data_IF_951702696204
#
_entry.id   IF_951702696204
#
_cell.length_a   1.000
_cell.length_b   1.000
_cell.length_c   1.000
_cell.angle_alpha   90.00
_cell.angle_beta   90.00
_cell.angle_gamma   90.00
#
_symmetry.space_group_name_H-M   'P 1'
#
loop_
_entity.id
_entity.type
_entity.pdbx_description
1 polymer ?
#
# COMPACT_ATOMS: atom_id res chain seq x y z
N UNK A 1 -12.18 -18.97 17.03
CA UNK A 1 -13.52 -18.50 18.14
C UNK A 1 -12.86 -17.96 18.97
N UNK A 2 -11.73 -17.95 20.21
CA UNK A 2 -11.35 -17.41 20.81
C UNK A 2 -10.36 -15.58 20.18
N UNK A 3 -10.16 -15.55 19.59
CA UNK A 3 -10.41 -14.17 18.97
C UNK A 3 -11.50 -13.19 18.56
N UNK A 4 -12.24 -13.98 18.42
CA UNK A 4 -13.66 -12.92 18.10
C UNK A 4 -14.59 -12.89 19.60
N UNK A 5 -14.67 -13.87 20.43
CA UNK A 5 -14.53 -13.67 22.35
C UNK A 5 -13.98 -12.61 22.54
N UNK A 6 -12.88 -12.43 22.32
CA UNK A 6 -12.36 -11.46 22.76
C UNK A 6 -12.43 -9.80 22.00
N UNK A 7 -12.64 -10.04 21.44
CA UNK A 7 -13.07 -8.88 20.24
C UNK A 7 -14.45 -8.60 20.83
N UNK A 8 -15.46 -8.99 21.03
CA UNK A 8 -16.65 -9.36 21.71
C UNK A 8 -17.06 -9.34 22.85
N UNK A 9 -16.13 -8.97 24.08
CA UNK A 9 -16.39 -7.99 25.17
C UNK A 9 -16.77 -6.66 25.32
N UNK A 10 -17.76 -6.39 25.37
CA UNK A 10 -18.13 -5.13 25.07
C UNK A 10 -17.60 -4.76 26.89
N UNK A 11 -17.64 -3.49 27.03
CA UNK A 11 -16.84 -2.74 28.49
C UNK A 11 -17.92 -2.81 29.26
N UNK A 12 -19.05 -3.65 29.23
CA UNK A 12 -20.05 -3.55 30.95
C UNK A 12 -19.24 -4.68 31.89
N UNK A 13 -18.04 -5.44 31.83
CA UNK A 13 -17.50 -5.74 32.64
C UNK A 13 -15.42 -4.97 32.83
N UNK A 14 -15.48 -3.75 32.52
CA UNK A 14 -14.63 -3.17 32.74
C UNK A 14 -13.22 -3.74 31.87
N UNK A 15 -13.48 -4.03 30.78
CA UNK A 15 -12.58 -4.59 29.65
C UNK A 15 -11.86 -3.57 29.74
N UNK A 16 -10.69 -2.96 29.38
CA UNK A 16 -9.55 -1.77 29.26
C UNK A 16 -9.14 -2.43 27.59
N UNK A 17 -9.47 -2.02 26.35
CA UNK A 17 -8.64 -1.64 25.68
C UNK A 17 -7.52 -1.17 25.17
N UNK A 18 -6.66 -1.84 26.09
CA UNK A 18 -5.09 -1.67 26.10
C UNK A 18 -4.73 -0.79 24.60
N UNK A 19 -4.74 0.41 24.62
CA UNK A 19 -3.24 0.60 23.69
C UNK A 19 -2.06 0.11 24.34
N UNK A 20 -1.18 -0.55 23.61
CA UNK A 20 0.27 -0.38 23.86
C UNK A 20 0.91 0.65 24.24
N UNK A 21 0.73 1.46 25.04
CA UNK A 21 1.43 2.58 25.44
C UNK A 21 2.86 2.80 24.60
N UNK A 22 3.14 2.93 23.71
CA UNK A 22 4.51 3.88 24.16
C UNK A 22 4.34 5.30 24.58
N UNK A 23 4.57 5.33 25.72
CA UNK A 23 4.59 6.57 26.82
C UNK A 23 5.20 7.55 26.02
N UNK A 24 4.57 8.81 25.53
CA UNK A 24 5.33 9.91 25.10
C UNK A 24 6.29 9.92 26.20
N UNK A 25 7.39 10.96 25.49
CA UNK A 25 8.42 11.52 26.37
C UNK A 25 7.68 12.56 27.41
N UNK A 26 6.82 12.71 27.99
CA UNK A 26 6.85 12.87 29.20
C UNK A 26 6.19 11.95 29.96
N UNK A 27 6.78 12.32 30.94
CA UNK A 27 7.04 10.94 32.14
C UNK A 27 6.06 11.22 33.26
N UNK A 28 4.94 11.03 32.49
CA UNK A 28 3.19 11.17 32.90
C UNK A 28 2.62 9.59 32.84
N UNK A 29 2.18 8.69 34.10
CA UNK A 29 1.12 7.49 33.86
C UNK A 29 1.02 7.89 32.78
N UNK A 30 0.48 6.86 31.37
CA UNK A 30 -0.41 6.94 30.53
C UNK A 30 -2.25 6.91 30.92
N UNK A 31 -2.98 8.02 30.95
CA UNK A 31 -4.49 7.86 31.67
C UNK A 31 -4.79 7.17 30.57
N UNK A 32 -5.43 6.15 31.03
CA UNK A 32 -5.70 4.75 30.17
C UNK A 32 -7.63 5.56 29.93
N UNK A 33 -7.29 5.85 28.64
CA UNK A 33 -8.10 6.65 28.09
C UNK A 33 -9.34 5.22 27.56
N UNK A 34 -10.29 4.82 28.18
CA UNK A 34 -11.21 4.19 27.96
C UNK A 34 -12.15 4.69 26.55
N UNK A 35 -11.91 4.22 25.36
CA UNK A 35 -12.50 4.27 24.44
C UNK A 35 -13.60 3.07 24.27
N UNK A 36 -14.95 3.59 24.98
CA UNK A 36 -16.21 2.79 24.79
C UNK A 36 -16.14 2.89 22.69
N UNK A 37 -16.82 1.02 22.43
CA UNK A 37 -16.80 0.76 21.10
C UNK A 37 -15.77 0.62 20.17
N UNK A 38 -14.67 1.01 20.13
CA UNK A 38 -13.79 0.98 19.56
C UNK A 38 -12.76 -0.06 19.05
N UNK A 39 -12.88 -1.39 18.85
CA UNK A 39 -12.39 -2.28 18.10
C UNK A 39 -11.23 -1.75 17.16
N UNK A 40 -9.91 -1.70 17.98
CA UNK A 40 -8.69 -1.14 17.05
C UNK A 40 -8.42 -2.20 15.60
N UNK A 41 -9.11 -2.80 15.72
CA UNK A 41 -9.31 -3.74 14.51
C UNK A 41 -10.24 -5.01 14.26
N UNK A 42 -11.40 -4.52 13.53
CA UNK A 42 -12.14 -5.47 12.97
C UNK A 42 -13.44 -5.35 11.78
N UNK A 43 -13.30 -5.30 10.58
CA UNK A 43 -14.00 -5.38 9.89
C UNK A 43 -15.20 -6.68 9.81
N UNK A 44 -14.48 -7.76 10.80
CA UNK A 44 -15.64 -9.02 11.30
C UNK A 44 -16.86 -9.13 11.11
N UNK A 45 -17.67 -7.75 11.66
CA UNK A 45 -18.52 -7.29 12.33
C UNK A 45 -19.61 -6.78 10.98
N UNK A 46 -18.71 -6.34 10.30
CA UNK A 46 -19.18 -5.47 8.93
C UNK A 46 -20.18 -6.49 8.11
N UNK A 47 -21.21 -6.04 7.75
CA UNK A 47 -22.25 -7.17 6.58
C UNK A 47 -21.92 -6.71 5.54
N UNK A 48 -22.00 -7.97 4.93
CA UNK A 48 -21.65 -7.90 2.99
C UNK A 48 -23.07 -7.75 2.56
N UNK A 49 -23.00 -6.66 1.44
CA UNK A 49 -24.45 -7.04 0.82
C UNK A 49 -24.70 -8.55 0.04
N UNK A 50 -26.24 -8.24 0.03
CA UNK A 50 -26.79 -9.50 -1.03
C UNK A 50 -25.83 -10.13 -2.06
N UNK A 51 -25.25 -8.97 -2.71
CA UNK A 51 -24.25 -9.59 -3.90
C UNK A 51 -23.10 -10.06 -3.38
N UNK A 52 -22.44 -9.94 -2.18
CA UNK A 52 -21.40 -10.71 -1.63
C UNK A 52 -20.04 -9.65 -2.27
N UNK A 53 -20.26 -8.86 -2.43
CA UNK A 53 -19.22 -7.87 -3.51
C UNK A 53 -18.75 -6.67 -2.71
N UNK A 54 -19.72 -5.97 -1.96
CA UNK A 54 -19.51 -5.09 -0.97
C UNK A 54 -19.84 -4.88 0.28
N UNK A 55 -19.33 -4.10 1.46
CA UNK A 55 -20.27 -4.00 2.31
C UNK A 55 -21.33 -3.35 2.11
N UNK A 56 -22.19 -3.65 3.46
CA UNK A 56 -23.97 -3.09 3.68
C UNK A 56 -23.17 -1.79 4.61
N UNK A 57 -23.78 -0.70 3.41
CA UNK A 57 -23.74 0.74 4.42
C UNK A 57 -25.19 1.31 4.54
N UNK A 58 -25.03 1.63 5.55
CA UNK A 58 -26.75 2.69 5.98
C UNK A 58 -26.17 4.07 6.30
N UNK A 59 -27.08 5.10 5.58
CA UNK A 59 -26.97 6.67 5.90
C UNK A 59 -27.07 7.14 7.39
N UNK A 60 -26.34 7.53 8.05
CA UNK A 60 -26.74 8.40 9.57
C UNK A 60 -26.85 9.71 9.12
N UNK A 61 -28.00 10.66 9.69
CA UNK A 61 -28.07 12.25 9.87
C UNK A 61 -27.42 12.55 10.80
N UNK A 62 -26.61 12.95 10.62
CA UNK A 62 -25.82 13.52 12.26
C UNK A 62 -26.93 15.06 12.81
N UNK A 63 -26.29 14.84 13.49
CA UNK A 63 -27.23 16.30 14.89
C UNK A 63 -27.54 17.28 14.16
N UNK A 64 -26.71 18.18 13.46
CA UNK A 64 -27.16 18.85 12.41
C UNK A 64 -27.44 18.39 10.82
N UNK A 65 -27.88 19.24 10.20
CA UNK A 65 -28.89 19.30 9.15
C UNK A 65 -27.53 19.13 7.95
N UNK A 66 -26.48 19.33 8.05
CA UNK A 66 -25.58 19.63 7.11
C UNK A 66 -24.71 18.61 7.04
N UNK A 67 -24.58 16.92 7.82
CA UNK A 67 -23.44 15.95 7.51
C UNK A 67 -24.44 14.89 7.57
N UNK A 68 -24.44 14.29 6.54
CA UNK A 68 -24.75 12.87 6.47
C UNK A 68 -23.36 11.93 6.44
N UNK A 69 -23.39 10.55 7.00
CA UNK A 69 -22.55 9.95 7.89
C UNK A 69 -22.95 8.45 6.63
N UNK A 70 -22.24 7.94 5.59
CA UNK A 70 -22.10 6.54 5.59
C UNK A 70 -21.42 5.58 5.89
N UNK A 71 -22.22 4.53 6.95
CA UNK A 71 -21.25 3.85 7.69
C UNK A 71 -21.44 2.59 7.52
N UNK A 72 -20.42 1.71 7.77
CA UNK A 72 -21.03 0.38 7.71
C UNK A 72 -22.17 -0.11 8.70
N UNK A 73 -22.97 -0.92 8.36
CA UNK A 73 -23.90 -1.81 8.57
C UNK A 73 -23.00 -3.04 9.50
N UNK A 74 -23.31 -3.10 10.71
CA UNK A 74 -22.06 -3.72 11.37
C UNK A 74 -23.57 -4.94 12.16
N UNK A 75 -23.56 -6.12 12.75
CA UNK A 75 -24.17 -6.83 13.46
C UNK A 75 -24.40 -6.64 14.63
N UNK A 76 -25.61 -6.55 15.54
CA UNK A 76 -25.50 -5.82 16.81
C UNK A 76 -25.03 -7.11 17.61
N UNK A 77 -25.04 -6.75 18.56
CA UNK A 77 -24.20 -7.53 19.39
C UNK A 77 -24.53 -9.48 19.75
N UNK A 78 -23.42 -10.07 19.57
CA UNK A 78 -22.89 -11.35 19.56
C UNK A 78 -22.25 -12.25 21.04
N UNK A 79 -22.26 -11.37 22.16
CA UNK A 79 -21.68 -11.27 23.38
C UNK A 79 -21.44 -12.85 24.07
N UNK A 80 -22.53 -13.56 23.35
CA UNK A 80 -23.13 -15.41 23.67
C UNK A 80 -22.40 -15.98 23.27
N UNK A 81 -22.42 -16.24 22.13
CA UNK A 81 -21.70 -17.73 20.90
C UNK A 81 -21.11 -17.18 19.72
N UNK A 82 -20.25 -17.98 19.67
CA UNK A 82 -19.84 -17.99 18.86
C UNK A 82 -20.28 -18.13 17.04
N UNK A 83 -21.51 -18.05 17.08
CA UNK A 83 -22.49 -17.57 15.73
C UNK A 83 -22.85 -15.94 15.62
N UNK A 84 -22.04 -15.05 15.07
CA UNK A 84 -22.71 -13.57 14.91
C UNK A 84 -24.04 -13.42 14.51
N UNK A 85 -24.83 -14.25 14.49
CA UNK A 85 -26.48 -14.73 14.49
C UNK A 85 -26.60 -13.61 13.16
N UNK A 86 -25.50 -13.09 12.35
CA UNK A 86 -25.95 -13.09 10.59
C UNK A 86 -25.03 -14.24 9.57
N UNK A 87 -25.56 -14.56 8.85
CA UNK A 87 -24.42 -15.40 7.94
C UNK A 87 -23.66 -14.47 7.11
N UNK A 88 -24.08 -13.38 6.42
CA UNK A 88 -23.21 -12.09 5.59
C UNK A 88 -22.49 -11.70 6.26
N UNK A 89 -22.03 -11.93 7.68
CA UNK A 89 -20.62 -10.88 8.28
C UNK A 89 -19.93 -11.05 7.51
N UNK A 90 -18.44 -10.53 7.62
CA UNK A 90 -17.21 -10.73 6.92
C UNK A 90 -16.90 -12.45 7.54
N UNK A 91 -16.98 -12.55 8.76
CA UNK A 91 -16.23 -13.74 9.39
C UNK A 91 -16.76 -15.21 8.71
N UNK A 92 -18.01 -15.01 8.91
CA UNK A 92 -19.08 -15.97 8.24
C UNK A 92 -18.64 -16.77 7.04
N UNK A 93 -18.65 -15.20 6.06
CA UNK A 93 -17.99 -15.55 4.87
C UNK A 93 -16.55 -15.86 4.69
N UNK A 94 -15.81 -15.91 5.51
CA UNK A 94 -14.62 -16.00 5.71
C UNK A 94 -14.51 -17.72 6.21
N UNK A 95 -15.25 -17.90 7.01
CA UNK A 95 -15.19 -19.24 7.57
C UNK A 95 -15.93 -20.59 6.67
N UNK A 96 -16.69 -19.96 5.64
CA UNK A 96 -17.27 -20.63 4.33
C UNK A 96 -16.71 -20.82 3.53
N UNK A 97 -15.45 -19.83 3.23
CA UNK A 97 -14.25 -20.05 2.17
C UNK A 97 -13.20 -20.60 2.02
N UNK A 98 -12.89 -20.75 3.75
CA UNK A 98 -11.83 -21.80 3.92
C UNK A 98 -12.24 -23.25 4.66
N UNK A 99 -13.40 -23.39 4.77
CA UNK A 99 -13.74 -24.53 5.11
C UNK A 99 -13.54 -25.66 4.19
N UNK A 100 -13.34 -25.62 2.70
CA UNK A 100 -13.50 -26.62 1.74
C UNK A 100 -11.91 -27.17 2.51
N UNK A 101 -10.80 -26.51 2.56
CA UNK A 101 -9.35 -26.46 2.84
C UNK A 101 -9.25 -27.48 4.04
N UNK A 102 -9.29 -28.62 3.92
CA UNK A 102 -9.23 -29.70 5.24
C UNK A 102 -7.64 -30.08 5.44
N UNK A 103 -7.22 -30.86 6.45
CA UNK A 103 -5.61 -31.12 6.72
C UNK A 103 -5.75 -32.27 5.01
N UNK A 104 -6.55 -33.18 5.25
CA UNK A 104 -6.17 -34.12 3.87
C UNK A 104 -6.41 -33.36 2.91
N UNK A 105 -7.32 -32.71 1.95
CA UNK A 105 -6.88 -31.53 0.92
C UNK A 105 -5.53 -30.90 0.81
N UNK A 106 -5.25 -30.37 1.64
CA UNK A 106 -3.98 -29.34 2.06
C UNK A 106 -2.74 -29.96 1.65
N UNK A 107 -2.70 -31.39 2.33
CA UNK A 107 -1.65 -32.45 2.05
C UNK A 107 -1.57 -32.79 0.78
N UNK A 108 -2.57 -32.82 0.47
CA UNK A 108 -2.80 -33.85 -0.92
C UNK A 108 -2.61 -32.71 -1.87
N UNK A 109 -2.46 -31.29 -2.10
CA UNK A 109 -2.50 -30.05 -2.63
C UNK A 109 -0.79 -29.89 -2.38
N UNK A 110 -0.56 -29.60 -1.34
CA UNK A 110 1.16 -29.09 -0.93
C UNK A 110 1.99 -30.37 -0.91
N UNK A 111 1.66 -31.55 -1.55
CA UNK A 111 2.43 -32.70 -1.42
C UNK A 111 2.89 -32.96 0.17
N UNK A 112 2.21 -33.36 1.31
CA UNK A 112 3.17 -32.60 2.64
C UNK A 112 2.17 -33.99 3.50
N UNK A 113 3.33 -34.20 4.85
CA UNK A 113 1.85 -34.73 5.52
C UNK A 113 1.04 -33.98 6.11
N UNK A 114 -0.42 -34.82 6.84
CA UNK A 114 -0.98 -33.78 7.42
C UNK A 114 -0.83 -33.70 8.46
N UNK A 115 0.07 -34.80 9.30
CA UNK A 115 1.45 -34.54 10.56
C UNK A 115 2.04 -32.89 10.50
N UNK A 116 2.57 -32.37 9.20
CA UNK A 116 3.32 -32.08 9.55
C UNK A 116 2.42 -30.13 9.19
N UNK A 117 1.46 -30.36 8.19
CA UNK A 117 0.53 -29.55 8.47
C UNK A 117 -0.68 -29.22 9.79
N UNK A 118 -0.94 -30.19 10.60
CA UNK A 118 -1.27 -30.20 11.80
C UNK A 118 -0.33 -29.34 12.95
N UNK A 119 1.10 -29.92 12.92
CA UNK A 119 2.00 -29.08 13.58
C UNK A 119 2.55 -28.01 13.67
N UNK A 120 2.10 -27.60 12.39
CA UNK A 120 2.83 -26.01 12.17
C UNK A 120 1.84 -25.18 12.37
N UNK A 121 0.28 -25.71 11.59
CA UNK A 121 -0.64 -24.93 12.77
C UNK A 121 -1.07 -24.68 14.11
N UNK A 122 -0.45 -25.67 15.01
CA UNK A 122 -0.92 -25.81 16.05
C UNK A 122 0.55 -24.53 16.87
N UNK A 123 1.36 -25.09 16.73
CA UNK A 123 2.69 -23.92 16.80
C UNK A 123 2.46 -22.32 16.39
N UNK A 124 1.97 -22.20 15.30
CA UNK A 124 1.42 -20.90 14.94
C UNK A 124 0.11 -20.79 15.90
N UNK A 125 -0.56 -21.32 16.17
CA UNK A 125 -1.77 -21.35 17.61
C UNK A 125 -1.51 -21.21 18.81
N UNK A 126 -0.16 -21.79 19.59
CA UNK A 126 0.17 -21.38 20.74
C UNK A 126 1.17 -20.51 21.15
N UNK A 127 1.39 -19.78 19.95
CA UNK A 127 2.67 -18.43 20.07
C UNK A 127 1.56 -17.29 19.69
N UNK A 128 0.23 -17.65 18.80
CA UNK A 128 -1.12 -16.23 19.45
C UNK A 128 -0.98 -15.92 20.40
N UNK A 129 -2.06 -14.91 19.77
CA UNK A 129 -2.55 -13.69 21.28
C UNK A 129 -3.41 -14.92 22.00
N UNK A 130 -4.54 -15.38 21.83
CA UNK A 130 -5.10 -15.96 22.21
C UNK A 130 -5.09 -17.78 22.68
N UNK A 131 -3.50 -17.59 23.04
CA UNK A 131 -3.55 -19.08 23.08
C UNK A 131 -3.44 -19.40 24.94
N UNK A 132 -4.89 -19.25 24.88
CA UNK A 132 -5.16 -19.94 26.66
C UNK A 132 -6.37 -20.04 26.49
N UNK A 133 -7.56 -20.82 26.69
CA UNK A 133 -8.50 -21.49 27.52
C UNK A 133 -9.13 -22.42 27.02
N UNK A 134 -8.93 -23.65 27.08
CA UNK A 134 -9.70 -25.12 27.17
C UNK A 134 -11.08 -24.95 27.21
N UNK A 135 -11.70 -23.65 28.31
CA UNK A 135 -13.03 -23.22 28.59
C UNK A 135 -13.43 -22.31 28.31
N UNK A 136 -13.14 -21.40 27.47
CA UNK A 136 -14.06 -20.17 27.14
C UNK A 136 -14.02 -19.46 28.00
N UNK A 137 -13.23 -19.26 29.04
CA UNK A 137 -12.68 -17.99 29.79
C UNK A 137 -11.09 -17.44 28.90
N UNK A 138 -11.36 -16.70 28.23
CA UNK A 138 -10.59 -16.53 27.52
C UNK A 138 -9.09 -15.70 28.69
N UNK A 139 -8.10 -16.19 28.65
CA UNK A 139 -7.07 -15.75 29.64
C UNK A 139 -7.29 -14.35 29.78
N UNK A 140 -7.96 -13.25 30.40
CA UNK A 140 -7.48 -12.13 30.93
C UNK A 140 -6.37 -11.91 31.02
N UNK A 141 -5.25 -12.70 30.82
CA UNK A 141 -4.10 -12.32 31.35
C UNK A 141 -3.13 -11.97 29.86
N UNK A 142 -3.71 -10.45 29.57
CA UNK A 142 -2.39 -10.11 29.02
C UNK A 142 -1.21 -10.62 28.54
N UNK A 143 -0.68 -11.40 27.19
CA UNK A 143 -0.08 -11.50 26.69
C UNK A 143 1.02 -10.00 26.06
N UNK A 144 1.26 -9.28 27.19
CA UNK A 144 2.29 -8.27 27.34
C UNK A 144 3.72 -8.16 27.35
N UNK A 145 4.43 -7.61 26.54
CA UNK A 145 5.92 -7.65 26.10
C UNK A 145 6.37 -8.08 27.99
N UNK A 146 5.84 -7.05 29.09
CA UNK A 146 6.39 -6.96 30.45
C UNK A 146 6.28 -8.36 31.46
N UNK A 147 5.39 -8.80 31.31
CA UNK A 147 4.83 -10.45 32.04
C UNK A 147 5.76 -11.89 31.83
N UNK A 148 6.84 -11.78 31.23
CA UNK A 148 7.70 -13.20 31.18
C UNK A 148 6.85 -14.23 29.75
N UNK A 149 5.84 -14.07 29.92
CA UNK A 149 4.91 -14.84 29.34
C UNK A 149 4.11 -14.18 28.11
N UNK A 150 5.20 -13.73 27.59
CA UNK A 150 4.75 -12.93 25.78
C UNK A 150 5.30 -13.60 24.42
N UNK A 151 4.37 -14.05 24.15
CA UNK A 151 4.42 -14.91 22.94
C UNK A 151 3.72 -13.95 21.67
N UNK A 152 4.18 -14.24 20.53
CA UNK A 152 4.00 -13.89 19.38
C UNK A 152 4.61 -14.32 18.17
N UNK A 153 4.05 -14.43 16.76
CA UNK A 153 4.53 -15.61 15.91
C UNK A 153 4.57 -14.64 14.74
N UNK A 154 5.71 -14.24 13.92
CA UNK A 154 5.68 -13.63 12.69
C UNK A 154 6.50 -14.87 11.54
N UNK A 155 5.53 -13.53 10.34
CA UNK A 155 6.01 -14.20 8.93
C UNK A 155 6.92 -13.78 8.39
N UNK A 156 8.38 -14.10 7.89
CA UNK A 156 9.14 -13.87 7.23
C UNK A 156 8.74 -14.09 5.70
N UNK A 157 8.79 -13.36 4.74
CA UNK A 157 9.00 -14.22 3.09
C UNK A 157 8.98 -12.88 2.55
N UNK A 158 9.59 -13.68 1.04
CA UNK A 158 10.26 -12.37 -0.22
C UNK A 158 9.94 -12.37 -1.11
N UNK A 159 10.64 -13.25 -2.42
CA UNK A 159 10.06 -13.22 -3.62
C UNK A 159 9.14 -14.21 -3.78
N UNK A 160 9.97 -15.63 -2.92
CA UNK A 160 9.02 -17.16 -3.71
C UNK A 160 7.81 -17.12 -3.15
N UNK A 161 6.49 -16.11 -2.83
CA UNK A 161 5.04 -16.47 -2.54
C UNK A 161 4.94 -15.19 -3.52
N UNK A 162 5.47 -14.67 -4.09
CA UNK A 162 4.85 -13.42 -5.04
C UNK A 162 5.03 -13.20 -6.30
N UNK A 163 5.93 -13.92 -6.49
CA UNK A 163 5.97 -14.27 -8.33
C UNK A 163 5.00 -15.44 -8.45
N UNK A 164 3.50 -15.33 -8.46
CA UNK A 164 2.89 -16.28 -8.84
C UNK A 164 1.69 -15.51 -9.56
N UNK A 165 0.73 -15.89 -10.40
CA UNK A 165 -0.74 -15.29 -11.06
C UNK A 165 -1.19 -15.10 -9.40
N UNK A 166 -0.98 -15.19 -8.63
CA UNK A 166 -1.75 -15.25 -7.48
C UNK A 166 -1.35 -15.11 -6.44
N UNK A 167 0.01 -14.14 -6.84
CA UNK A 167 0.95 -13.71 -5.46
C UNK A 167 0.08 -12.87 -4.79
N UNK A 168 -0.52 -11.70 -4.68
CA UNK A 168 -1.40 -10.31 -4.27
C UNK A 168 -2.35 -11.54 -3.11
N UNK A 169 -3.21 -12.77 -3.56
CA UNK A 169 -3.40 -13.57 -2.79
C UNK A 169 -2.90 -14.49 -1.72
N UNK A 170 -1.86 -14.88 -1.83
CA UNK A 170 -0.91 -15.25 -1.03
C UNK A 170 0.06 -14.77 0.33
N UNK A 171 0.62 -13.55 -0.41
CA UNK A 171 0.38 -12.43 1.01
C UNK A 171 -1.12 -11.83 1.42
N UNK A 172 -2.34 -12.28 0.74
CA UNK A 172 -3.19 -11.73 1.78
C UNK A 172 -3.99 -13.02 2.44
N UNK A 173 -3.16 -13.73 2.18
CA UNK A 173 -3.37 -15.12 3.05
C UNK A 173 -2.85 -15.17 4.91
N UNK A 174 -1.17 -14.77 4.57
CA UNK A 174 -0.41 -14.02 5.74
C UNK A 174 -1.39 -12.90 6.63
N UNK A 175 -1.69 -11.99 5.63
CA UNK A 175 -2.67 -11.01 6.53
C UNK A 175 -3.18 -11.23 6.75
N UNK A 176 -4.52 -11.86 7.01
CA UNK A 176 -5.69 -12.81 7.51
C UNK A 176 -5.03 -13.42 8.61
N UNK A 177 -4.36 -14.64 8.17
CA UNK A 177 -3.57 -15.64 9.44
C UNK A 177 -3.15 -14.32 10.63
N UNK A 178 -2.69 -13.31 10.72
CA UNK A 178 -1.63 -12.79 11.52
C UNK A 178 -2.50 -12.01 12.26
N UNK A 179 -3.84 -11.30 11.43
CA UNK A 179 -5.03 -10.66 12.02
C UNK A 179 -5.60 -11.20 13.17
N UNK A 180 -5.96 -12.53 12.40
CA UNK A 180 -6.71 -13.61 13.13
C UNK A 180 -6.45 -14.36 14.78
N UNK A 181 -4.70 -14.36 14.59
CA UNK A 181 -3.39 -14.87 15.78
C UNK A 181 -3.42 -13.26 16.52
N UNK A 182 -3.76 -12.70 16.24
CA UNK A 182 -3.41 -11.03 17.09
C UNK A 182 -1.99 -10.61 17.11
N UNK A 183 -1.36 -10.84 16.00
CA UNK A 183 0.32 -10.92 15.96
C UNK A 183 0.54 -9.32 15.13
N UNK A 184 -0.71 -8.57 14.44
CA UNK A 184 0.17 -7.51 14.00
C UNK A 184 0.15 -6.44 14.75
N UNK A 185 1.05 -5.81 14.65
CA UNK A 185 1.06 -4.51 15.62
C UNK A 185 1.99 -4.73 16.78
N UNK A 186 2.75 -6.13 17.06
CA UNK A 186 2.87 -6.62 18.25
C UNK A 186 4.29 -6.60 18.06
N UNK A 187 4.97 -6.59 19.10
CA UNK A 187 6.67 -7.19 18.87
C UNK A 187 6.93 -8.43 18.73
N UNK A 188 8.16 -8.86 17.97
CA UNK A 188 7.98 -10.54 17.52
C UNK A 188 7.16 -10.79 16.62
N UNK A 189 5.48 -10.07 16.34
CA UNK A 189 4.96 -10.54 15.32
C UNK A 189 5.38 -9.71 13.95
N UNK A 190 3.57 -9.55 13.48
CA UNK A 190 3.56 -8.83 12.50
C UNK A 190 4.47 -9.97 11.22
N UNK A 191 3.88 -9.06 9.52
CA UNK A 191 4.31 -9.86 8.70
C UNK A 191 5.36 -8.76 8.48
N UNK A 192 7.04 -9.31 8.15
CA UNK A 192 8.07 -9.28 7.89
C UNK A 192 8.12 -9.62 6.23
N UNK A 193 7.59 -8.54 5.50
CA UNK A 193 7.83 -8.74 3.87
C UNK A 193 9.51 -7.96 3.74
N UNK A 194 10.59 -8.80 3.27
CA UNK A 194 11.89 -8.58 3.44
C UNK A 194 12.12 -8.34 2.10
N UNK A 195 12.14 -6.60 2.06
CA UNK A 195 12.73 -6.02 1.14
C UNK A 195 14.07 -6.85 -0.02
N UNK A 196 14.62 -6.76 -1.36
CA UNK A 196 15.57 -7.60 -1.88
C UNK A 196 16.45 -6.41 -1.77
N UNK A 197 16.65 -5.17 -2.34
CA UNK A 197 17.34 -3.91 -3.17
C UNK A 197 17.39 -3.27 -2.04
N UNK A 198 18.36 -2.83 -1.76
CA UNK A 198 18.97 -1.99 -0.45
C UNK A 198 17.84 -0.68 -0.69
N UNK A 199 17.52 0.11 -1.75
CA UNK A 199 16.67 1.32 -1.32
C UNK A 199 15.44 0.69 -2.42
N UNK A 200 14.89 -0.43 -2.52
CA UNK A 200 13.65 -0.43 -3.23
C UNK A 200 12.48 -0.14 -2.30
N UNK A 201 12.42 0.06 -1.16
CA UNK A 201 11.65 1.03 -0.37
C UNK A 201 10.93 1.71 -0.29
N UNK A 202 12.72 3.23 -0.67
CA UNK A 202 12.77 4.07 -0.78
C UNK A 202 12.40 4.05 -2.63
N UNK A 203 12.71 4.22 -3.54
CA UNK A 203 12.06 3.78 -4.75
C UNK A 203 10.78 3.79 -5.00
N UNK A 204 10.14 2.93 -4.41
CA UNK A 204 8.82 2.61 -4.19
C UNK A 204 7.80 3.76 -3.43
N UNK A 205 8.61 4.37 -2.34
CA UNK A 205 7.97 5.32 -1.56
C UNK A 205 7.88 6.26 -2.29
N UNK A 206 9.11 6.71 -3.27
CA UNK A 206 9.05 7.72 -4.44
C UNK A 206 8.34 7.53 -5.69
N UNK A 207 7.39 6.33 -5.87
CA UNK A 207 6.15 6.36 -7.27
C UNK A 207 7.37 5.79 -8.48
N UNK A 208 8.24 5.44 -7.98
CA UNK A 208 8.96 5.23 -9.41
C UNK A 208 8.22 3.77 -10.06
N UNK A 209 7.36 3.47 -10.33
CA UNK A 209 6.32 2.91 -10.77
C UNK A 209 5.25 3.30 -11.80
N UNK A 210 4.65 2.54 -12.58
CA UNK A 210 4.12 3.03 -14.05
C UNK A 210 3.05 3.58 -13.41
N UNK A 211 2.11 3.59 -12.61
CA UNK A 211 1.04 3.90 -11.93
C UNK A 211 0.91 4.53 -10.71
N UNK A 212 2.25 5.09 -10.16
CA UNK A 212 2.31 5.55 -9.21
C UNK A 212 2.91 6.91 -9.32
N UNK A 213 2.70 7.82 -8.58
CA UNK A 213 3.48 9.52 -8.36
C UNK A 213 4.03 9.17 -6.60
N UNK A 214 4.83 9.45 -6.20
CA UNK A 214 5.47 9.84 -4.90
C UNK A 214 4.16 9.72 -3.82
N UNK A 215 5.06 9.09 -2.65
CA UNK A 215 3.81 9.16 -0.89
C UNK A 215 2.77 8.19 -1.94
N UNK A 216 2.97 6.89 -2.86
CA UNK A 216 1.65 5.87 -2.92
C UNK A 216 0.61 6.54 -3.34
N UNK A 217 0.46 7.77 -4.19
CA UNK A 217 -0.59 8.23 -4.99
C UNK A 217 -0.61 7.73 -6.18
N UNK A 218 -2.18 7.06 -6.69
CA UNK A 218 -2.35 7.26 -7.98
C UNK A 218 -1.55 7.94 -8.93
N UNK A 219 -1.19 8.12 -10.44
CA UNK A 219 -1.39 8.69 -11.35
C UNK A 219 -2.73 9.51 -11.55
N UNK A 220 -2.32 10.52 -12.07
CA UNK A 220 -3.91 11.43 -12.58
C UNK A 220 -4.06 10.87 -14.07
N UNK A 221 -5.70 10.53 -14.01
CA UNK A 221 -5.85 9.91 -15.31
C UNK A 221 -7.00 10.74 -16.18
N UNK A 222 -7.51 11.66 -15.07
CA UNK A 222 -8.53 12.71 -15.99
C UNK A 222 -8.25 13.80 -16.18
N UNK A 223 -8.72 14.34 -17.48
CA UNK A 223 -8.07 15.72 -17.85
C UNK A 223 -8.76 16.49 -17.19
N UNK A 224 -8.26 17.75 -17.35
CA UNK A 224 -9.80 19.43 -16.58
C UNK A 224 -9.87 19.99 -17.60
N UNK A 225 -9.70 19.56 -19.28
CA UNK A 225 -9.89 20.06 -20.21
C UNK A 225 -11.08 19.54 -20.72
N UNK A 226 -11.50 18.45 -20.37
CA UNK A 226 -12.48 17.02 -20.89
C UNK A 226 -13.44 17.31 -19.73
N UNK A 227 -12.58 17.32 -18.50
CA UNK A 227 -14.36 17.80 -17.33
C UNK A 227 -13.52 18.78 -16.02
N UNK A 228 -14.30 19.96 -16.43
CA UNK A 228 -14.13 20.78 -15.46
C UNK A 228 -14.15 20.56 -13.82
N UNK A 229 -14.50 19.63 -13.29
CA UNK A 229 -14.22 18.32 -12.00
C UNK A 229 -13.21 17.91 -12.16
N UNK A 230 -12.70 17.55 -13.00
CA UNK A 230 -11.39 16.31 -12.83
C UNK A 230 -10.38 16.44 -11.93
N UNK A 231 -9.89 17.46 -11.25
CA UNK A 231 -9.16 17.62 -10.13
C UNK A 231 -9.88 16.77 -9.22
N UNK A 232 -11.29 16.79 -8.69
CA UNK A 232 -12.19 16.86 -7.57
C UNK A 232 -12.26 14.95 -7.65
N UNK A 233 -12.86 14.61 -9.46
CA UNK A 233 -13.24 13.54 -9.44
C UNK A 233 -11.80 12.07 -9.17
N UNK A 234 -10.49 13.24 -9.37
CA UNK A 234 -9.39 12.15 -9.19
C UNK A 234 -8.86 12.20 -7.60
N UNK A 235 -9.28 13.17 -6.76
CA UNK A 235 -9.32 13.42 -5.23
C UNK A 235 -9.69 12.04 -4.73
N UNK A 236 -10.83 12.38 -5.06
CA UNK A 236 -12.04 10.95 -4.83
C UNK A 236 -11.87 9.49 -4.83
N UNK A 237 -11.09 9.54 -6.46
CA UNK A 237 -10.91 8.12 -6.90
C UNK A 237 -9.35 7.08 -5.80
N UNK A 238 -8.73 8.58 -5.30
CA UNK A 238 -7.43 7.96 -4.55
C UNK A 238 -7.77 6.82 -3.72
N UNK A 239 -8.69 7.15 -2.69
CA UNK A 239 -9.33 6.00 -1.59
C UNK A 239 -10.11 5.32 -1.68
N UNK A 240 -11.24 6.01 -2.38
CA UNK A 240 -13.00 5.78 -2.13
C UNK A 240 -13.33 6.10 -1.41
N UNK A 241 -13.37 6.57 -0.31
CA UNK A 241 -13.92 7.40 0.15
C UNK A 241 -14.15 9.12 -0.37
N UNK A 242 -15.43 8.95 -0.78
CA UNK A 242 -16.07 10.14 -1.59
C UNK A 242 -15.50 11.53 -0.23
N UNK A 243 -14.83 12.84 -0.74
CA UNK A 243 -15.15 13.63 -0.44
C UNK A 243 -15.60 14.35 0.83
N UNK A 244 -15.42 15.15 1.79
CA UNK A 244 -16.55 15.16 2.69
C UNK A 244 -17.62 16.02 2.48
N UNK A 245 -18.26 16.00 1.77
CA UNK A 245 -19.20 17.52 1.31
C UNK A 245 -20.38 17.51 2.14
N UNK A 246 -20.32 18.72 2.37
CA UNK A 246 -21.83 19.27 2.83
C UNK A 246 -23.24 18.71 1.99
N UNK A 247 -24.03 17.53 2.39
CA UNK A 247 -25.01 17.64 1.60
C UNK A 247 -25.37 15.96 0.79
N UNK A 248 -23.84 15.23 0.96
CA UNK A 248 -24.27 13.70 0.33
C UNK A 248 -23.77 13.93 -0.78
N UNK A 249 -23.42 12.49 -1.53
CA UNK A 249 -22.93 12.26 -2.59
C UNK A 249 -23.78 12.63 -4.16
N UNK A 250 -24.58 12.94 -4.59
CA UNK A 250 -25.78 13.88 -4.88
C UNK A 250 -25.58 14.87 -5.34
N UNK A 251 -25.42 15.49 -4.34
CA UNK A 251 -24.78 17.32 -4.53
C UNK A 251 -23.31 17.14 -4.72
N UNK A 252 -22.38 16.16 -4.28
CA UNK A 252 -20.72 16.45 -4.93
C UNK A 252 -20.59 15.71 -6.52
N UNK A 253 -21.81 15.33 -7.28
CA UNK A 253 -21.87 15.16 -8.98
C UNK A 253 -22.06 16.52 -9.49
N UNK A 254 -22.82 17.04 -8.98
CA UNK A 254 -22.96 18.47 -9.85
C UNK A 254 -21.77 19.67 -9.41
N UNK A 255 -21.27 19.60 -8.14
CA UNK A 255 -20.15 20.51 -8.36
C UNK A 255 -19.07 20.14 -6.94
N UNK A 256 -17.79 19.35 -8.04
CA UNK A 256 -16.88 19.35 -7.03
C UNK A 256 -16.06 20.43 -6.11
N UNK A 257 -16.61 21.12 -5.25
CA UNK A 257 -16.35 22.09 -4.38
C UNK A 257 -15.43 22.18 -3.45
N UNK A 258 -16.04 20.96 -2.72
CA UNK A 258 -15.29 20.38 -1.75
C UNK A 258 -14.08 19.72 -1.76
N UNK A 259 -13.69 19.30 -3.02
CA UNK A 259 -12.12 18.59 -3.37
C UNK A 259 -11.13 20.03 -3.23
N UNK A 260 -11.53 21.53 -3.49
CA UNK A 260 -10.77 22.14 -2.78
C UNK A 260 -10.63 23.12 -1.47
N UNK A 261 -11.57 22.19 -0.97
CA UNK A 261 -11.76 22.55 0.52
C UNK A 261 -10.78 21.63 1.42
N UNK A 262 -9.85 21.69 1.01
CA UNK A 262 -8.74 20.39 2.22
C UNK A 262 -7.98 20.75 3.15
N UNK A 263 -8.97 22.31 3.54
CA UNK A 263 -8.48 22.57 5.40
C UNK A 263 -9.76 22.45 5.93
N UNK A 264 -10.94 22.48 5.69
CA UNK A 264 -12.24 22.83 6.18
C UNK A 264 -12.07 21.46 6.70
N UNK A 265 -11.84 20.41 6.06
CA UNK A 265 -11.62 18.87 7.02
C UNK A 265 -10.67 18.59 8.14
N UNK A 266 -10.61 20.08 8.45
CA UNK A 266 -9.28 20.11 9.80
C UNK A 266 -10.04 19.88 11.50
N UNK A 267 -11.65 20.16 11.67
CA UNK A 267 -11.77 19.63 12.23
C UNK A 267 -12.90 18.26 12.15
N UNK A 268 -13.39 18.09 11.27
CA UNK A 268 -14.27 16.85 10.78
C UNK A 268 -13.33 15.44 10.36
N UNK A 269 -12.87 14.72 11.57
CA UNK A 269 -12.36 13.84 11.83
C UNK A 269 -11.64 13.10 10.92
N UNK A 270 -10.13 12.36 11.61
CA UNK A 270 -8.91 11.89 10.99
C UNK A 270 -9.21 10.47 10.48
N UNK A 271 -9.89 10.91 9.18
CA UNK A 271 -9.77 9.45 8.09
C UNK A 271 -8.30 9.63 7.39
N UNK A 272 -8.12 8.13 7.07
CA UNK A 272 -7.03 7.79 6.36
C UNK A 272 -6.51 8.65 4.96
N UNK A 273 -7.69 8.38 4.09
CA UNK A 273 -8.12 9.49 3.04
C UNK A 273 -7.56 10.49 2.59
N UNK A 274 -7.91 11.78 4.02
CA UNK A 274 -7.30 13.22 3.88
C UNK A 274 -5.60 13.35 3.72
N UNK A 275 -4.80 12.38 4.43
CA UNK A 275 -3.67 12.15 4.25
C UNK A 275 -3.19 12.02 2.75
N UNK A 276 -3.52 11.52 2.04
CA UNK A 276 -3.09 10.88 0.64
C UNK A 276 -3.98 12.30 -0.15
N UNK A 277 -4.46 12.71 -0.12
CA UNK A 277 -4.97 13.95 -0.74
C UNK A 277 -4.34 15.28 -0.51
N UNK A 278 -4.08 15.27 0.85
CA UNK A 278 -3.16 16.39 1.05
C UNK A 278 -1.63 16.07 0.72
N UNK A 279 -1.16 14.59 0.56
CA UNK A 279 -0.06 14.95 0.46
C UNK A 279 0.40 15.50 -1.32
N UNK A 280 -0.76 14.90 -2.09
CA UNK A 280 -0.83 15.08 -3.43
C UNK A 280 -0.59 16.41 -3.49
N UNK A 281 -1.77 17.17 -2.88
CA UNK A 281 -1.83 18.88 -2.98
C UNK A 281 -0.64 19.10 -2.64
N UNK A 282 0.25 19.04 -1.53
CA UNK A 282 1.28 19.83 -1.03
C UNK A 282 2.40 19.39 -2.21
N UNK A 283 2.78 18.05 -2.78
CA UNK A 283 3.34 17.65 -3.86
C UNK A 283 3.54 18.47 -5.33
N UNK A 284 1.91 18.45 -5.45
CA UNK A 284 1.70 19.79 -6.85
C UNK A 284 2.06 20.43 -6.42
N UNK A 285 2.01 21.98 -5.70
CA UNK A 285 2.48 22.74 -5.52
C UNK A 285 4.27 23.08 -5.28
N UNK A 286 4.74 22.27 -4.68
CA UNK A 286 6.61 21.99 -4.74
C UNK A 286 7.06 21.81 -5.79
N UNK A 287 6.14 20.84 -7.14
CA UNK A 287 6.58 20.37 -8.81
C UNK A 287 6.34 21.41 -9.49
N UNK A 288 4.77 22.00 -9.34
CA UNK A 288 5.12 23.41 -10.38
C UNK A 288 5.04 24.55 -10.03
N UNK A 289 4.73 24.78 -8.53
CA UNK A 289 4.86 26.07 -8.29
C UNK A 289 3.96 26.45 -7.25
N UNK A 290 3.80 28.02 -6.55
CA UNK A 290 2.72 28.51 -5.76
C UNK A 290 1.43 28.42 -6.21
N UNK A 291 0.46 28.75 -5.38
CA UNK A 291 -0.61 28.85 -5.86
C UNK A 291 -0.64 29.97 -5.35
N UNK A 292 -1.56 31.05 -6.02
CA UNK A 292 -1.76 32.57 -5.59
C UNK A 292 -2.14 32.56 -4.10
N UNK A 293 -1.88 33.02 -2.85
CA UNK A 293 -2.46 32.75 -1.74
C UNK A 293 -4.29 33.49 -1.48
N UNK A 294 -4.66 33.21 -2.22
CA UNK A 294 -6.00 32.95 -1.98
C UNK A 294 -6.89 32.32 -0.85
N UNK A 295 -7.43 32.86 0.16
CA UNK A 295 -8.71 31.50 1.13
C UNK A 295 -8.60 30.48 0.06
N UNK A 296 -8.82 29.22 0.03
CA UNK A 296 -9.24 28.07 0.16
C UNK A 296 -10.97 28.67 -0.72
N UNK A 297 -11.39 28.06 -1.02
CA UNK A 297 -13.12 28.47 -1.36
C UNK A 297 -12.70 30.04 -2.81
N UNK A 298 -12.38 30.23 -2.94
CA UNK A 298 -12.22 31.18 -4.35
C UNK A 298 -12.36 30.99 -5.39
N UNK A 299 -12.55 31.39 -6.48
CA UNK A 299 -13.14 30.73 -7.73
C UNK A 299 -11.19 30.78 -8.48
N UNK A 300 -10.40 31.90 -8.76
CA UNK A 300 -9.49 31.80 -8.76
C UNK A 300 -7.81 30.51 -7.92
N UNK A 301 -8.15 30.40 -6.65
CA UNK A 301 -8.11 29.40 -6.13
C UNK A 301 -7.90 28.10 -6.65
N UNK A 302 -9.25 28.10 -7.06
CA UNK A 302 -9.86 26.74 -7.62
C UNK A 302 -9.16 26.72 -9.28
N UNK A 303 -8.98 27.67 -10.21
CA UNK A 303 -8.80 27.91 -11.66
C UNK A 303 -6.51 27.80 -11.16
N UNK A 304 -6.23 28.43 -10.24
CA UNK A 304 -4.99 27.87 -10.63
C UNK A 304 -4.56 26.40 -9.64
N UNK A 305 -5.46 25.71 -9.06
CA UNK A 305 -4.92 24.54 -8.88
C UNK A 305 -5.64 23.13 -9.94
N UNK A 306 -6.09 23.82 -10.80
CA UNK A 306 -6.66 23.27 -11.83
C UNK A 306 -5.35 23.49 -13.15
N UNK A 307 -4.96 24.56 -13.07
CA UNK A 307 -3.56 24.94 -13.60
C UNK A 307 -2.82 24.08 -13.47
N UNK A 308 -2.13 24.00 -12.28
CA UNK A 308 -1.63 23.36 -11.39
C UNK A 308 -1.42 21.75 -12.67
N UNK A 309 -2.13 20.73 -11.70
CA UNK A 309 -2.75 19.44 -12.43
C UNK A 309 -2.76 19.43 -13.56
N UNK A 310 -3.43 20.40 -14.49
CA UNK A 310 -2.95 19.97 -15.77
C UNK A 310 -1.88 19.63 -16.27
N UNK A 311 -0.64 20.04 -15.61
CA UNK A 311 0.70 19.89 -16.17
C UNK A 311 1.32 18.48 -15.24
N UNK A 312 0.41 17.60 -14.62
CA UNK A 312 0.53 16.01 -14.51
C UNK A 312 0.61 15.42 -15.61
N UNK A 313 1.09 14.71 -16.36
CA UNK A 313 1.02 13.52 -17.32
C UNK A 313 -0.04 13.08 -16.91
N UNK A 314 -0.88 12.48 -17.63
CA UNK A 314 -2.07 12.08 -17.59
C UNK A 314 -2.10 10.59 -17.70
N UNK A 315 -2.63 9.45 -17.30
CA UNK A 315 -3.13 8.29 -17.75
C UNK A 315 -2.16 7.05 -17.07
N UNK A 316 -2.12 5.66 -17.41
CA UNK A 316 -1.65 4.68 -16.79
C UNK A 316 -0.25 4.30 -17.89
N UNK A 317 0.86 4.59 -17.06
CA UNK A 317 1.85 3.87 -17.81
C UNK A 317 1.63 2.23 -17.99
N UNK A 318 2.69 1.36 -19.02
CA UNK A 318 2.62 0.06 -18.97
C UNK A 318 3.62 -0.78 -18.19
N UNK A 319 3.04 -2.26 -17.79
CA UNK A 319 4.08 -2.48 -16.90
C UNK A 319 5.19 -3.39 -17.61
N UNK A 320 6.33 -3.71 -16.95
CA UNK A 320 7.37 -4.11 -17.63
C UNK A 320 7.07 -5.07 -18.49
N UNK A 321 6.42 -6.00 -18.04
CA UNK A 321 6.03 -6.90 -19.25
C UNK A 321 5.46 -6.34 -20.84
N UNK A 322 4.59 -5.96 -20.23
CA UNK A 322 3.91 -5.24 -21.87
C UNK A 322 4.86 -3.98 -22.59
N UNK A 323 5.59 -3.01 -21.75
CA UNK A 323 6.83 -2.31 -21.84
C UNK A 323 7.79 -3.11 -23.17
N UNK A 324 8.49 -4.24 -22.25
CA UNK A 324 9.60 -4.85 -22.96
C UNK A 324 9.07 -5.36 -24.01
N UNK A 325 7.52 -5.99 -24.27
CA UNK A 325 6.56 -6.49 -25.09
C UNK A 325 6.37 -5.34 -26.56
N UNK A 326 6.64 -4.29 -25.95
CA UNK A 326 5.68 -3.11 -27.30
C UNK A 326 7.77 -2.81 -27.69
N UNK A 327 8.49 -3.13 -27.13
CA UNK A 327 10.06 -2.17 -27.96
C UNK A 327 10.21 -3.69 -28.91
N UNK A 328 9.61 -4.62 -28.79
CA UNK A 328 9.56 -5.93 -30.56
C UNK A 328 8.79 -5.45 -31.26
N UNK A 329 8.27 -4.50 -31.43
CA UNK A 329 7.03 -4.14 -32.42
C UNK A 329 7.12 -3.61 -33.24
N UNK A 330 6.51 -3.51 -34.66
CA UNK A 330 6.97 -3.16 -35.69
C UNK A 330 6.90 -1.83 -36.24
N UNK A 331 7.94 -1.13 -37.15
CA UNK A 331 7.81 0.14 -37.36
C UNK A 331 6.24 0.39 -38.10
N UNK A 332 5.86 1.69 -37.31
CA UNK A 332 4.29 1.96 -37.47
C UNK A 332 3.04 1.54 -36.53
N UNK A 333 3.53 1.05 -35.82
CA UNK A 333 2.71 0.17 -34.53
C UNK A 333 2.53 1.71 -33.74
N UNK A 334 1.73 2.02 -33.54
CA UNK A 334 1.45 3.21 -32.18
C UNK A 334 2.18 3.36 -31.22
N UNK A 335 2.25 1.86 -30.84
CA UNK A 335 2.19 1.25 -29.36
C UNK A 335 4.38 0.88 -29.37
N UNK A 336 4.79 0.94 -30.45
CA UNK A 336 5.89 0.70 -30.65
C UNK A 336 7.26 1.56 -29.65
N UNK A 337 7.99 1.16 -28.88
CA UNK A 337 8.68 1.53 -28.03
C UNK A 337 10.11 1.83 -28.93
N UNK A 338 10.35 2.91 -29.10
CA UNK A 338 11.39 3.59 -29.77
C UNK A 338 13.07 3.95 -29.04
N UNK A 339 13.16 4.22 -28.02
CA UNK A 339 13.56 4.34 -27.11
C UNK A 339 13.40 4.18 -25.88
N UNK A 340 14.52 3.77 -24.93
CA UNK A 340 14.31 3.27 -23.63
C UNK A 340 15.62 3.76 -22.71
N UNK A 341 15.40 4.52 -21.83
CA UNK A 341 16.04 5.11 -20.61
C UNK A 341 16.15 3.77 -19.18
N UNK A 342 17.36 2.84 -19.26
CA UNK A 342 17.42 2.16 -18.46
C UNK A 342 18.25 2.42 -17.32
N UNK A 343 18.01 2.13 -16.36
CA UNK A 343 18.82 3.00 -15.23
C UNK A 343 19.16 1.86 -13.54
N UNK A 344 20.63 1.83 -13.51
CA UNK A 344 20.96 0.99 -12.39
C UNK A 344 20.11 -0.33 -12.60
N UNK A 345 19.34 -0.86 -13.78
CA UNK A 345 19.16 -2.37 -13.89
C UNK A 345 19.40 -2.93 -15.61
N UNK A 346 19.51 -4.43 -15.45
CA UNK A 346 20.22 -5.23 -16.19
C UNK A 346 19.04 -6.20 -16.43
N UNK A 347 17.56 -5.68 -17.76
CA UNK A 347 16.92 -6.58 -18.21
C UNK A 347 16.95 -7.91 -19.11
N UNK A 348 18.18 -7.97 -19.81
CA UNK A 348 18.52 -8.71 -20.39
C UNK A 348 19.22 -10.12 -19.55
N UNK A 349 19.12 -9.99 -18.65
CA UNK A 349 18.99 -10.96 -17.66
C UNK A 349 17.98 -11.17 -16.56
N UNK A 350 17.72 -10.27 -16.14
CA UNK A 350 16.93 -10.11 -14.91
C UNK A 350 15.41 -10.42 -14.87
N UNK A 351 14.74 -10.16 -16.23
CA UNK A 351 13.23 -10.66 -17.44
C UNK A 351 13.55 -11.55 -17.43
N UNK A 352 11.88 -11.98 -17.25
CA UNK A 352 11.52 -13.51 -17.95
C UNK A 352 11.47 -13.20 -19.06
N UNK A 353 11.86 -14.92 -20.03
CA UNK A 353 12.08 -14.67 -21.78
C UNK A 353 12.86 -13.68 -22.37
N UNK A 354 13.72 -14.05 -21.67
CA UNK A 354 15.42 -13.19 -22.26
C UNK A 354 15.61 -12.86 -23.78
N UNK A 355 15.33 -13.97 -24.16
CA UNK A 355 15.14 -13.92 -25.95
C UNK A 355 14.19 -13.15 -26.47
N UNK A 356 12.83 -12.25 -26.00
CA UNK A 356 11.88 -12.15 -26.40
C UNK A 356 12.68 -10.19 -26.11
N UNK A 357 13.32 -10.13 -24.85
CA UNK A 357 13.21 -9.31 -24.22
C UNK A 357 14.98 -8.54 -25.30
N UNK A 358 15.67 -9.36 -25.18
CA UNK A 358 17.00 -8.98 -26.30
C UNK A 358 16.57 -8.68 -27.51
N UNK A 359 15.49 -9.42 -28.49
CA UNK A 359 14.79 -9.35 -29.44
C UNK A 359 14.34 -8.08 -29.81
N UNK A 360 13.66 -7.13 -28.34
CA UNK A 360 13.19 -5.90 -28.40
C UNK A 360 14.01 -4.88 -27.67
N UNK A 361 15.14 -5.59 -27.26
CA UNK A 361 16.21 -4.35 -26.98
C UNK A 361 16.80 -4.11 -28.41
N UNK A 362 16.73 -5.02 -29.49
CA UNK A 362 17.47 -5.12 -30.49
C UNK A 362 17.00 -4.28 -31.81
N UNK A 363 15.74 -3.96 -31.44
CA UNK A 363 14.43 -3.30 -31.97
C UNK A 363 14.34 -1.58 -31.72
N UNK A 364 14.97 -0.76 -30.44
CA UNK A 364 15.12 0.04 -30.39
C UNK A 364 16.14 1.13 -31.28
N UNK A 365 15.74 2.17 -31.67
CA UNK A 365 16.39 3.36 -32.47
C UNK A 365 17.78 4.08 -30.72
N UNK A 366 17.43 3.93 -29.72
CA UNK A 366 17.74 4.19 -28.60
C UNK A 366 18.14 3.68 -27.38
N UNK A 367 19.20 3.33 -27.05
CA UNK A 367 18.98 2.71 -25.80
C UNK A 367 20.18 3.91 -24.80
N UNK A 368 20.13 3.96 -23.81
CA UNK A 368 20.54 4.91 -22.66
C UNK A 368 20.65 3.95 -21.81
N UNK A 369 21.59 3.46 -21.17
CA UNK A 369 22.44 2.96 -19.79
C UNK A 369 22.66 3.44 -19.15
N UNK A 370 22.29 3.66 -17.82
CA UNK A 370 23.29 4.40 -16.52
C UNK A 370 23.75 3.11 -15.95
N UNK A 371 25.14 3.12 -15.40
CA UNK A 371 25.48 1.74 -14.42
C UNK A 371 26.28 2.04 -14.63
N UNK A 372 27.11 1.48 -13.06
CA UNK A 372 28.91 1.52 -12.67
C UNK A 372 29.64 0.21 -13.69
N UNK A 373 28.98 -0.57 -14.37
CA UNK A 373 29.49 -1.31 -15.41
C UNK A 373 29.45 -1.60 -16.84
N UNK A 374 29.79 -1.71 -17.58
CA UNK A 374 29.34 -2.61 -19.25
C UNK A 374 28.29 -3.32 -18.54
N UNK A 375 27.12 -3.85 -18.83
CA UNK A 375 26.14 -5.15 -18.53
C UNK A 375 25.48 -5.38 -19.81
N UNK A 376 25.18 -6.69 -19.92
CA UNK A 376 24.39 -7.60 -20.65
C UNK A 376 23.71 -6.97 -21.76
N UNK A 377 22.21 -5.71 -21.03
CA UNK A 377 21.46 -4.85 -21.52
C UNK A 377 22.17 -3.68 -22.48
N UNK A 378 23.18 -3.42 -22.09
CA UNK A 378 24.14 -2.39 -22.86
C UNK A 378 24.88 -2.71 -24.43
N UNK A 379 25.52 -3.75 -23.84
CA UNK A 379 25.80 -4.92 -25.03
C UNK A 379 24.90 -6.11 -25.78
N UNK A 380 23.76 -6.03 -25.64
CA UNK A 380 22.90 -6.58 -26.14
C UNK A 380 22.66 -6.16 -27.49
N UNK A 381 23.32 -6.91 -28.70
CA UNK A 381 23.01 -6.91 -30.33
C UNK A 381 21.52 -5.45 -30.82
N UNK A 382 22.07 -5.03 -31.60
CA UNK A 382 21.48 -3.40 -32.13
C UNK A 382 21.09 -3.75 -33.68
N UNK A 383 20.16 -3.25 -34.26
CA UNK A 383 20.42 -2.68 -34.97
C UNK A 383 21.45 -1.98 -36.16
N UNK A 384 21.57 -2.15 -37.60
CA UNK A 384 22.84 -0.62 -37.76
C UNK A 384 22.71 0.58 -37.58
N UNK A 385 21.58 0.97 -37.74
CA UNK A 385 21.14 2.28 -37.25
C UNK A 385 20.90 2.43 -35.93
N UNK A 386 20.62 1.67 -34.98
CA UNK A 386 20.25 2.15 -33.36
C UNK A 386 21.68 1.85 -32.82
N UNK A 387 21.69 3.25 -32.08
CA UNK A 387 22.78 3.65 -31.29
C UNK A 387 22.48 3.24 -29.36
N UNK A 388 23.26 2.82 -28.51
CA UNK A 388 23.88 2.14 -27.37
C UNK A 388 24.88 3.86 -26.68
N UNK A 389 24.28 4.34 -25.85
CA UNK A 389 24.79 4.87 -24.62
C UNK A 389 25.08 3.96 -23.19
N UNK A 390 25.99 4.71 -22.66
CA UNK A 390 26.65 4.03 -21.46
C UNK A 390 27.11 5.52 -20.81
N UNK A 391 26.14 5.94 -19.74
CA UNK A 391 26.64 6.44 -18.62
C UNK A 391 27.27 6.15 -17.28
N UNK A 392 28.42 6.39 -17.17
CA UNK A 392 29.53 5.38 -15.93
C UNK A 392 28.96 6.20 -14.43
N UNK A 393 28.07 5.33 -13.85
CA UNK A 393 27.12 5.81 -12.76
C UNK A 393 28.58 5.52 -11.42
N UNK A 394 28.46 6.62 -10.73
CA UNK A 394 28.98 6.38 -9.03
C UNK A 394 28.42 5.05 -8.33
N UNK A 395 29.53 4.64 -8.07
CA UNK A 395 28.94 3.51 -6.58
C UNK A 395 28.25 4.01 -5.43
N UNK A 396 27.83 3.03 -4.94
CA UNK A 396 27.28 3.83 -3.30
C UNK A 396 28.17 4.66 -2.12
N UNK A 397 29.13 4.11 -1.99
CA UNK A 397 30.58 4.42 -1.63
C UNK A 397 30.93 6.12 -2.23
N UNK A 398 30.54 6.60 -2.77
CA UNK A 398 31.56 7.46 -4.07
C UNK A 398 30.33 8.82 -3.89
N UNK A 399 29.54 8.66 -3.23
CA UNK A 399 28.44 9.89 -3.19
C UNK A 399 27.69 9.63 -1.38
N UNK A 400 27.54 10.93 -1.04
CA UNK A 400 26.17 10.78 0.20
C UNK A 400 24.58 10.97 -0.20
N UNK A 401 23.99 10.43 0.65
CA UNK A 401 22.35 10.27 0.58
C UNK A 401 22.10 9.56 1.20
N UNK A 402 20.86 9.01 0.89
CA UNK A 402 19.34 8.12 2.03
C UNK A 402 19.45 7.32 1.22
N UNK A 403 18.89 6.03 1.94
CA UNK A 403 18.37 4.85 1.61
C UNK A 403 17.55 4.41 2.85
N UNK A 404 16.32 4.08 2.38
CA UNK A 404 15.04 3.21 2.99
C UNK A 404 15.16 1.64 3.25
N UNK A 405 15.59 1.09 3.82
CA UNK A 405 15.45 -0.37 4.30
C UNK A 405 14.23 -0.95 4.58
N UNK A 406 14.45 -2.27 4.71
CA UNK A 406 13.23 -3.28 4.84
C UNK A 406 12.44 -2.69 6.31
N UNK A 407 12.73 -2.09 7.19
CA UNK A 407 12.40 -1.59 8.06
C UNK A 407 11.17 -0.29 8.24
N UNK A 408 11.76 0.47 6.86
CA UNK A 408 11.32 1.64 6.82
C UNK A 408 12.01 3.16 7.46
N UNK A 409 13.42 2.61 7.80
CA UNK A 409 14.52 3.63 8.21
C UNK A 409 14.72 4.34 7.04
N UNK A 410 14.71 4.93 6.68
CA UNK A 410 15.30 6.02 6.35
C UNK A 410 17.08 6.84 7.02
N UNK A 411 17.95 5.96 6.28
CA UNK A 411 19.42 5.96 6.64
C UNK A 411 20.43 6.86 5.96
N UNK A 412 20.94 8.01 6.60
CA UNK A 412 21.94 8.95 5.93
C UNK A 412 23.15 8.26 5.84
N UNK A 413 24.13 8.30 4.65
CA UNK A 413 25.51 8.08 4.21
C UNK A 413 26.11 8.95 3.43
N UNK A 414 27.30 8.93 3.92
CA UNK A 414 28.49 10.02 3.94
C UNK A 414 29.45 9.50 2.61
N UNK A 415 29.72 10.19 1.59
CA UNK A 415 30.80 10.06 0.64
C UNK A 415 32.09 9.75 1.36
N UNK A 416 32.55 8.29 1.02
CA UNK A 416 33.47 7.66 1.56
C UNK A 416 34.94 7.86 0.75
N UNK A 417 34.75 7.89 -0.92
CA UNK A 417 35.90 8.21 -1.95
C UNK A 417 35.48 8.95 -2.52
N UNK A 418 35.99 9.86 -3.36
CA UNK A 418 35.60 10.60 -4.99
C UNK A 418 35.35 9.30 -5.54
N UNK A 419 33.64 10.07 -6.62
CA UNK A 419 33.53 9.01 -8.24
C UNK A 419 35.43 8.67 -8.30
N UNK A 420 35.32 7.50 -9.17
CA UNK A 420 36.11 7.07 -10.13
C UNK A 420 36.40 7.33 -11.33
N UNK A 421 37.32 8.13 -11.91
CA UNK A 421 37.78 8.09 -13.10
C UNK A 421 36.62 9.40 -13.78
N UNK A 422 35.69 9.26 -14.84
CA UNK A 422 34.50 10.21 -15.00
C UNK A 422 33.30 9.99 -14.50
N UNK A 423 33.06 8.57 -13.55
CA UNK A 423 31.67 8.45 -13.01
C UNK A 423 30.78 9.76 -12.05
N UNK A 424 29.95 9.46 -12.57
CA UNK A 424 29.04 10.96 -11.35
C UNK A 424 28.08 10.25 -10.61
N UNK A 425 27.69 11.31 -9.76
CA UNK A 425 26.38 10.57 -9.23
C UNK A 425 25.12 10.62 -9.66
N UNK A 426 24.14 9.72 -9.12
CA UNK A 426 22.92 9.44 -10.45
C UNK A 426 22.33 10.98 -10.94
N UNK A 427 22.12 11.97 -9.36
CA UNK A 427 21.64 13.14 -9.39
C UNK A 427 22.30 14.25 -10.67
N UNK A 428 23.42 13.84 -10.61
CA UNK A 428 24.25 15.23 -11.53
C UNK A 428 24.08 14.60 -12.93
N UNK A 429 23.59 13.21 -12.98
CA UNK A 429 23.99 12.75 -14.33
C UNK A 429 22.12 13.17 -14.82
N UNK A 430 21.02 12.35 -14.06
CA UNK A 430 19.96 12.92 -14.65
C UNK A 430 19.78 14.62 -14.56
N UNK A 431 20.02 15.62 -14.00
CA UNK A 431 20.44 16.96 -14.17
C UNK A 431 20.90 17.24 -15.23
N UNK A 432 21.78 17.06 -15.99
CA UNK A 432 22.44 16.89 -17.11
C UNK A 432 21.72 16.57 -18.02
N UNK A 433 21.15 15.12 -17.97
CA UNK A 433 20.05 14.57 -18.88
C UNK A 433 18.91 15.37 -19.22
N UNK A 434 18.46 15.82 -17.98
CA UNK A 434 16.97 16.78 -18.45
C UNK A 434 17.24 18.28 -18.95
#
# INVERSE_FOLDING_TARGET
QAFFAYLNQSAATGGTFYRDGYGGASGGTPAAAVYPNYSKYTDAKAVVNTLGNDYERTTVAAATADQTSNVLVRATDCRATHNLGNVNTVYERLKAHASPYTLARTAAICDCSEGDIAYIADEMIKHSRFATSTDGTLATIENRPAQGAFRAATILYAMGLTQHTCGSQNVKGFANLQILMGNMGRCGGGINALRGIHNVQGSTDMGLLYGNIPAYSANPTIQTDIDPNGFGKYVDALWGYPLWGSGGRAAMDASYNDAYELRASATATRTPGWWQQNSFHAMTKRWFGPIANVSPYTATYRADLDALYRLWPKGQGDNHITMFRNMGRADGDAKRIKAAVIWGQNPAVTEPNQGAIRAGLKQLDTLVLCDMFETETVAAERRSDGVSFLFPAAAHVEKAGSATNSGRTLQWRYEATRPSGNSKDDTELLLRFA
#
